data_IF_081566182630
#
_entry.id   IF_081566182630
#
_cell.length_a   1.000
_cell.length_b   1.000
_cell.length_c   1.000
_cell.angle_alpha   90.00
_cell.angle_beta   90.00
_cell.angle_gamma   90.00
#
_symmetry.space_group_name_H-M   'P 1'
#
loop_
_entity.id
_entity.type
_entity.pdbx_description
1 polymer ?
#
# COMPACT_ATOMS: atom_id res chain seq x y z
N UNK A 1 8.61 12.04 -16.26
CA UNK A 1 7.80 11.58 -15.46
C UNK A 1 7.62 12.21 -14.06
N UNK A 2 7.17 13.30 -13.39
CA UNK A 2 6.83 14.35 -12.73
C UNK A 2 7.25 13.32 -11.02
N UNK A 3 8.14 13.11 -10.42
CA UNK A 3 8.30 12.86 -9.20
C UNK A 3 7.51 13.74 -8.86
N UNK A 4 6.13 13.98 -8.84
CA UNK A 4 5.51 14.59 -7.31
C UNK A 4 5.46 13.89 -6.26
N UNK A 5 6.94 13.95 -5.68
CA UNK A 5 6.95 12.63 -3.94
C UNK A 5 6.35 13.65 -3.37
N UNK A 6 5.11 12.76 -3.05
CA UNK A 6 4.13 12.52 -1.93
C UNK A 6 4.47 12.81 -0.57
N UNK A 7 3.67 12.98 0.38
CA UNK A 7 4.25 12.08 1.92
C UNK A 7 4.14 11.31 2.38
N UNK A 8 4.74 10.50 2.77
CA UNK A 8 4.82 8.54 3.17
C UNK A 8 3.99 8.37 4.25
N UNK A 9 2.79 7.78 3.85
CA UNK A 9 2.25 7.09 4.72
C UNK A 9 2.29 5.11 4.93
N UNK A 10 1.74 5.63 6.55
CA UNK A 10 1.83 3.61 7.01
C UNK A 10 0.44 3.20 6.70
N UNK A 11 0.77 1.91 5.51
CA UNK A 11 -0.31 0.96 5.43
C UNK A 11 0.16 -0.69 6.26
N UNK A 12 -1.05 -1.17 6.08
CA UNK A 12 -0.95 -2.68 6.97
C UNK A 12 -1.22 -3.66 6.03
N UNK A 13 -0.49 -4.36 5.68
CA UNK A 13 -1.04 -5.77 4.71
C UNK A 13 -0.63 -6.95 5.44
N UNK A 14 -1.62 -7.92 5.05
CA UNK A 14 -1.51 -9.54 5.57
C UNK A 14 -1.32 -10.37 4.27
N UNK A 15 -0.49 -11.42 4.63
CA UNK A 15 -0.56 -12.66 3.22
C UNK A 15 -1.02 -13.88 4.10
N UNK A 16 -2.10 -14.20 3.42
CA UNK A 16 -2.97 -15.76 3.78
C UNK A 16 -2.28 -16.89 3.58
N UNK A 17 -0.87 -16.35 2.35
CA UNK A 17 -0.26 -17.87 1.90
C UNK A 17 0.81 -18.33 2.96
N UNK A 18 1.68 -17.07 3.58
CA UNK A 18 2.47 -17.59 4.99
C UNK A 18 2.38 -16.88 6.38
N UNK A 19 0.87 -16.37 6.03
CA UNK A 19 0.40 -16.31 7.50
C UNK A 19 1.16 -15.14 8.18
N UNK A 20 1.54 -13.89 7.32
CA UNK A 20 2.37 -12.59 7.62
C UNK A 20 0.67 -11.81 8.11
N UNK A 21 0.64 -11.61 9.08
CA UNK A 21 -0.20 -10.28 9.46
C UNK A 21 -0.08 -8.98 10.41
N UNK A 22 -0.47 -7.99 9.54
CA UNK A 22 -0.42 -6.86 9.91
C UNK A 22 0.81 -6.04 9.95
N UNK A 23 1.89 -6.55 9.02
CA UNK A 23 2.96 -6.09 8.68
C UNK A 23 2.52 -4.30 8.10
N UNK A 24 2.97 -3.39 8.45
CA UNK A 24 3.88 -2.18 8.84
C UNK A 24 4.60 -2.01 7.77
N UNK A 25 4.16 -1.23 6.38
CA UNK A 25 5.16 -0.99 5.33
C UNK A 25 4.78 0.38 4.74
N UNK A 26 5.58 1.47 4.40
CA UNK A 26 5.64 2.77 4.89
C UNK A 26 5.60 3.18 2.83
N UNK A 27 4.78 3.55 2.43
CA UNK A 27 4.67 3.60 1.12
C UNK A 27 3.86 5.34 0.82
N UNK A 28 4.44 5.73 -0.63
CA UNK A 28 3.83 6.84 -1.03
C UNK A 28 2.52 6.98 -0.79
N UNK A 29 1.98 8.66 -0.35
CA UNK A 29 0.81 8.51 -0.62
C UNK A 29 -0.10 8.84 -1.55
N UNK A 30 -1.22 8.78 -2.12
CA UNK A 30 -1.97 8.46 -3.36
C UNK A 30 -2.00 10.29 -3.93
N UNK A 31 -1.30 11.18 -4.90
CA UNK A 31 -1.84 11.76 -5.34
C UNK A 31 -3.01 11.96 -6.25
N UNK A 32 -3.87 13.17 -5.27
CA UNK A 32 -5.31 13.31 -6.00
C UNK A 32 -5.58 13.40 -7.35
N UNK A 33 -4.26 13.07 -8.27
CA UNK A 33 -4.69 13.25 -9.52
C UNK A 33 -4.32 11.89 -10.03
N UNK A 34 -3.56 10.82 -9.34
CA UNK A 34 -4.00 9.37 -9.61
C UNK A 34 -4.88 8.51 -9.46
N UNK A 35 -5.10 8.05 -10.15
CA UNK A 35 -6.34 7.08 -10.24
C UNK A 35 -5.93 5.94 -9.23
N UNK A 36 -6.78 5.52 -8.28
CA UNK A 36 -6.61 4.56 -7.71
C UNK A 36 -6.35 2.92 -7.54
N UNK A 37 -6.63 2.27 -8.72
CA UNK A 37 -6.61 1.01 -9.02
C UNK A 37 -4.87 1.62 -9.53
N UNK A 38 -4.15 2.08 -10.36
CA UNK A 38 -3.00 2.61 -10.53
C UNK A 38 -1.88 2.70 -9.16
N UNK A 39 -2.53 3.68 -8.60
CA UNK A 39 -1.55 3.99 -7.00
C UNK A 39 -1.27 2.59 -6.29
N UNK A 40 -2.53 1.19 -6.47
CA UNK A 40 -2.64 0.24 -5.30
C UNK A 40 -1.40 -0.41 -6.44
N UNK A 41 -1.74 -0.73 -7.48
CA UNK A 41 -1.20 -1.30 -8.08
C UNK A 41 0.95 -1.35 -8.53
N UNK A 42 1.06 -0.04 -8.09
CA UNK A 42 2.32 0.79 -7.85
C UNK A 42 2.59 0.48 -6.29
N UNK A 43 1.84 0.68 -5.48
CA UNK A 43 2.05 0.34 -3.90
C UNK A 43 2.14 -1.17 -3.37
N UNK A 44 1.22 -1.97 -4.23
CA UNK A 44 1.68 -3.63 -4.17
C UNK A 44 2.81 -4.07 -4.87
N UNK A 45 3.17 -3.60 -5.70
CA UNK A 45 4.47 -3.69 -6.59
C UNK A 45 5.81 -3.82 -6.00
N UNK A 46 5.72 -2.15 -5.51
CA UNK A 46 7.18 -1.49 -4.88
C UNK A 46 7.28 -1.51 -3.69
N UNK A 47 6.09 -1.65 -2.88
CA UNK A 47 6.40 -1.29 -1.59
C UNK A 47 5.82 -2.91 -0.87
N UNK A 48 4.55 -3.40 -0.84
CA UNK A 48 4.60 -4.35 -0.43
C UNK A 48 5.01 -6.01 -0.77
N UNK A 49 5.15 -5.77 -2.30
CA UNK A 49 5.87 -6.84 -2.65
C UNK A 49 6.94 -7.18 -2.17
N UNK A 50 7.89 -5.98 -2.22
CA UNK A 50 9.52 -6.25 -1.88
C UNK A 50 9.23 -6.39 -0.01
N UNK A 51 8.84 -5.54 0.26
CA UNK A 51 8.73 -6.11 1.80
C UNK A 51 8.22 -7.80 2.08
N UNK A 52 7.01 -8.17 1.52
CA UNK A 52 6.51 -9.40 1.41
C UNK A 52 7.86 -10.64 1.19
N UNK A 53 8.21 -10.51 0.05
CA UNK A 53 10.06 -11.20 -0.58
C UNK A 53 11.00 -11.59 0.80
N UNK A 54 10.79 -10.26 1.03
CA UNK A 54 11.82 -10.29 2.05
C UNK A 54 11.57 -11.03 3.54
N UNK A 55 10.46 -10.64 4.15
CA UNK A 55 9.69 -11.31 5.72
C UNK A 55 9.20 -12.84 4.82
N UNK A 56 8.85 -13.57 3.90
CA UNK A 56 7.94 -14.42 3.64
C UNK A 56 9.14 -15.10 2.31
N UNK A 57 10.00 -15.53 2.32
CA UNK A 57 10.67 -15.37 1.22
C UNK A 57 10.53 -17.11 0.33
N UNK A 58 9.55 -17.85 1.49
CA UNK A 58 9.04 -19.20 0.91
C UNK A 58 7.78 -19.24 0.34
N UNK A 59 7.29 -18.09 0.52
CA UNK A 59 5.56 -17.88 0.00
C UNK A 59 5.50 -18.46 -1.35
N UNK A 60 5.01 -19.03 -1.71
CA UNK A 60 4.75 -19.60 -3.03
C UNK A 60 3.31 -19.06 -3.40
N UNK A 61 2.10 -18.54 -2.75
CA UNK A 61 0.98 -17.91 -2.94
C UNK A 61 0.17 -16.58 -2.05
N UNK A 62 0.99 -15.63 -2.89
CA UNK A 62 0.94 -14.11 -2.15
C UNK A 62 -0.45 -13.50 -2.19
N UNK A 63 -1.69 -14.04 -1.31
CA UNK A 63 -2.54 -13.62 -1.11
C UNK A 63 -2.56 -12.74 -0.18
N UNK A 64 -2.35 -11.64 -0.46
CA UNK A 64 -1.94 -10.45 0.21
C UNK A 64 -3.13 -9.22 0.59
N UNK A 65 -3.88 -9.49 1.88
CA UNK A 65 -4.75 -8.38 1.85
C UNK A 65 -3.93 -7.09 2.41
N UNK A 66 -4.60 -5.60 1.50
CA UNK A 66 -4.09 -4.21 2.23
C UNK A 66 -5.16 -3.66 2.71
N UNK A 67 -4.82 -2.92 4.10
CA UNK A 67 -5.83 -2.34 4.93
C UNK A 67 -4.54 -1.27 4.96
N UNK A 68 -5.61 -0.07 4.25
CA UNK A 68 -4.76 1.26 3.90
C UNK A 68 -5.73 2.10 5.09
N UNK A 69 -4.79 2.94 5.87
CA UNK A 69 -5.26 4.25 6.84
C UNK A 69 -6.11 4.75 5.47
N UNK A 70 -7.46 5.09 7.04
CA UNK A 70 -8.48 5.87 6.85
C UNK A 70 -7.78 7.11 7.29
N UNK A 71 -7.22 7.92 6.26
CA UNK A 71 -7.22 9.10 6.00
C UNK A 71 -8.23 10.20 5.87
N UNK A 72 -8.18 10.57 7.37
CA UNK A 72 -9.41 12.03 7.76
C UNK A 72 -9.54 12.93 6.43
N UNK A 73 -8.39 13.48 5.71
CA UNK A 73 -8.48 14.49 4.50
C UNK A 73 -8.95 13.77 3.29
N UNK A 74 -9.17 12.23 3.26
CA UNK A 74 -10.31 12.21 2.11
C UNK A 74 -11.05 12.27 2.32
N UNK A 75 -11.90 12.33 3.14
CA UNK A 75 -13.44 12.68 3.44
C UNK A 75 -13.41 14.06 3.51
N UNK A 76 -12.47 15.22 3.52
CA UNK A 76 -12.49 16.55 3.43
C UNK A 76 -12.57 16.89 1.97
N UNK A 77 -12.23 16.23 1.22
CA UNK A 77 -12.25 17.49 -0.08
C UNK A 77 -13.81 16.67 -1.22
N UNK A 78 -14.78 16.52 0.09
CA UNK A 78 -16.16 16.24 -0.40
C UNK A 78 -17.03 17.25 0.19
N UNK A 79 -16.52 17.91 0.89
CA UNK A 79 -18.00 19.12 1.65
C UNK A 79 -16.90 20.81 0.83
N UNK A 80 -16.55 20.83 0.06
CA UNK A 80 -17.10 22.15 -0.41
C UNK A 80 -17.74 22.21 -1.55
#
# INVERSE_FOLDING_TARGET
MNDVQGPMVEVLYSCMGCGLKKRRVTVRERPAVQAVGEWINEMVMRYVGLDHMAMSPLCTHPKADLMLPYADHIGQARRQ
#
